data_IF_403594818570
#
_entry.id   IF_403594818570
#
_cell.length_a   1.000
_cell.length_b   1.000
_cell.length_c   1.000
_cell.angle_alpha   90.00
_cell.angle_beta   90.00
_cell.angle_gamma   90.00
#
_symmetry.space_group_name_H-M   'P 1'
#
loop_
_entity.id
_entity.type
_entity.pdbx_description
1 polymer ?
#
# COMPACT_ATOMS: atom_id res chain seq x y z
N UNK A 1 -14.45 13.88 8.19
CA UNK A 1 -13.50 12.61 9.11
C UNK A 1 -12.66 12.24 7.80
N UNK A 2 -12.45 11.90 6.45
CA UNK A 2 -11.55 11.25 5.53
C UNK A 2 -9.96 11.99 5.87
N UNK A 3 -10.19 13.08 5.73
CA UNK A 3 -8.88 13.70 5.81
C UNK A 3 -7.98 13.71 6.90
N UNK A 4 -9.30 13.90 8.53
CA UNK A 4 -8.21 13.28 9.98
C UNK A 4 -7.91 11.71 9.48
N UNK A 5 -8.32 10.88 9.33
CA UNK A 5 -8.26 9.31 9.36
C UNK A 5 -6.67 9.30 8.80
N UNK A 6 -6.48 9.64 7.81
CA UNK A 6 -5.42 9.93 6.51
C UNK A 6 -3.98 10.06 7.38
N UNK A 7 -3.83 11.09 8.95
CA UNK A 7 -2.88 11.66 9.36
C UNK A 7 -2.49 10.27 10.36
N UNK A 8 -3.18 8.97 10.62
CA UNK A 8 -2.70 8.27 11.48
C UNK A 8 -2.48 6.90 10.41
N UNK A 9 -1.41 5.75 11.22
CA UNK A 9 -0.99 4.75 10.23
C UNK A 9 -2.37 4.18 10.13
N UNK A 10 -2.64 3.05 9.28
CA UNK A 10 -3.74 2.19 9.07
C UNK A 10 -3.47 0.90 8.65
N UNK A 11 -3.49 0.09 9.70
CA UNK A 11 -3.38 -1.60 8.98
C UNK A 11 -4.39 -1.83 7.44
N UNK A 12 -3.22 -1.79 6.71
CA UNK A 12 -3.97 -2.58 5.21
C UNK A 12 -4.14 -3.69 5.00
N UNK A 13 -3.22 -4.99 5.21
CA UNK A 13 -3.39 -6.31 4.95
C UNK A 13 -2.44 -7.07 5.65
N UNK A 14 -2.23 -8.20 5.78
CA UNK A 14 -1.51 -9.18 5.88
C UNK A 14 -0.18 -8.48 4.69
N UNK A 15 1.56 -8.71 6.05
CA UNK A 15 2.32 -8.51 5.35
C UNK A 15 2.80 -9.61 4.09
N UNK A 16 2.29 -11.03 4.35
CA UNK A 16 2.14 -11.76 4.02
C UNK A 16 1.49 -12.49 2.61
N UNK A 17 0.80 -11.41 2.26
CA UNK A 17 -0.16 -11.63 1.02
C UNK A 17 -0.15 -10.81 0.24
N UNK A 18 1.72 -10.35 0.28
CA UNK A 18 2.11 -9.29 -0.92
C UNK A 18 3.72 -10.06 -0.78
N UNK A 19 4.11 -11.36 -1.59
CA UNK A 19 5.10 -12.21 -1.65
C UNK A 19 5.88 -11.11 -2.52
N UNK A 20 7.30 -11.02 -2.19
CA UNK A 20 8.64 -10.70 -2.91
C UNK A 20 8.10 -11.22 -4.73
N UNK A 21 8.22 -9.98 -5.30
CA UNK A 21 8.12 -10.16 -6.98
C UNK A 21 6.56 -11.09 -7.65
N UNK A 22 5.58 -10.88 -6.12
CA UNK A 22 4.69 -11.47 -6.22
C UNK A 22 3.39 -10.69 -7.23
N UNK A 23 2.36 -11.58 -7.12
CA UNK A 23 1.23 -11.27 -7.99
C UNK A 23 0.64 -9.64 -6.99
N UNK A 24 0.43 -8.50 -7.62
CA UNK A 24 -0.01 -7.36 -6.99
C UNK A 24 -1.42 -7.66 -6.35
N UNK A 25 -1.81 -7.34 -5.07
CA UNK A 25 -2.68 -7.24 -4.47
C UNK A 25 -3.84 -5.72 -4.72
N UNK A 26 -5.09 -6.14 -4.63
CA UNK A 26 -5.96 -4.67 -4.75
C UNK A 26 -6.47 -4.62 -3.46
N UNK A 27 -6.38 -3.18 -3.27
CA UNK A 27 -6.92 -2.62 -1.84
C UNK A 27 -7.72 -1.73 -1.66
N UNK A 28 -8.42 -1.31 -0.84
CA UNK A 28 -8.99 -0.12 -0.74
C UNK A 28 -9.08 0.31 0.42
N UNK A 29 -8.79 2.14 0.78
CA UNK A 29 -8.60 2.57 1.78
C UNK A 29 -9.31 4.25 1.75
N UNK A 30 -10.46 3.78 3.24
CA UNK A 30 -10.67 5.40 3.44
C UNK A 30 -11.36 6.02 1.77
N UNK A 31 -11.70 4.98 0.66
CA UNK A 31 -12.80 5.75 -0.19
C UNK A 31 -11.54 5.40 -1.73
N UNK A 32 -10.14 5.45 -1.44
CA UNK A 32 -9.36 4.88 -2.57
C UNK A 32 -9.15 3.35 -3.04
N UNK A 33 -8.61 3.58 -4.08
CA UNK A 33 -8.77 1.87 -5.18
C UNK A 33 -7.02 2.08 -4.82
N UNK A 34 -6.34 1.30 -4.52
CA UNK A 34 -4.79 0.87 -4.50
C UNK A 34 -4.36 -0.37 -5.05
N UNK A 35 -2.97 -0.20 -5.51
CA UNK A 35 -2.48 -0.96 -5.28
C UNK A 35 -1.33 -1.64 -4.74
N UNK A 36 -1.36 -2.61 -3.48
CA UNK A 36 -0.07 -3.33 -2.77
C UNK A 36 0.69 -4.34 -3.18
N UNK A 37 2.07 -4.18 -3.04
CA UNK A 37 3.00 -5.17 -3.73
C UNK A 37 4.54 -4.97 -2.87
N UNK A 38 5.43 -6.73 -3.21
CA UNK A 38 6.35 -6.03 -2.53
C UNK A 38 7.42 -5.92 -3.33
N UNK A 39 8.64 -5.20 -3.26
CA UNK A 39 9.69 -5.66 -4.56
C UNK A 39 10.61 -6.59 -4.06
N UNK A 40 11.31 -6.76 -5.74
CA UNK A 40 12.66 -7.67 -5.35
C UNK A 40 13.39 -7.86 -3.99
N UNK A 41 13.81 -6.33 -3.67
CA UNK A 41 14.39 -5.88 -2.54
C UNK A 41 13.49 -6.24 -0.83
N UNK A 42 12.46 -6.95 -1.26
CA UNK A 42 11.59 -6.92 -0.27
C UNK A 42 11.18 -5.71 0.42
N UNK A 43 10.70 -4.70 -0.03
CA UNK A 43 9.91 -3.33 -0.20
C UNK A 43 9.17 -3.48 -0.31
N UNK A 44 7.74 -3.16 0.34
CA UNK A 44 6.39 -3.17 0.29
C UNK A 44 6.26 -1.57 0.17
N UNK A 45 5.65 -1.83 -1.40
CA UNK A 45 4.75 -0.51 -2.06
C UNK A 45 3.06 -0.39 -1.86
N UNK A 46 2.68 0.44 -1.35
CA UNK A 46 0.79 0.60 -1.75
C UNK A 46 1.07 2.17 -2.40
N UNK A 47 0.51 1.73 -3.85
CA UNK A 47 0.25 3.19 -4.80
C UNK A 47 -1.00 3.22 -5.18
N UNK A 48 -2.07 3.92 -5.78
CA UNK A 48 -3.35 4.60 -6.48
C UNK A 48 -2.83 3.20 -7.44
N UNK A 49 -4.14 2.47 -7.95
CA UNK A 49 -4.06 1.25 -8.80
C UNK A 49 -4.16 1.67 -10.32
N UNK A 50 -4.14 3.57 -10.18
CA UNK A 50 -3.87 4.15 -11.82
C UNK A 50 -2.75 4.46 -12.67
N UNK A 51 -2.44 3.76 -13.45
CA UNK A 51 -1.07 4.20 -13.69
C UNK A 51 -1.05 5.78 -14.05
N UNK A 52 -0.13 6.87 -14.13
CA UNK A 52 -0.03 7.94 -14.78
C UNK A 52 0.11 8.52 -16.23
N UNK A 53 0.28 7.32 -16.83
CA UNK A 53 0.15 7.30 -18.47
C UNK A 53 -1.33 7.44 -19.10
N UNK A 54 -1.79 6.63 -18.16
CA UNK A 54 -3.50 6.35 -19.22
C UNK A 54 -4.42 5.43 -18.15
N UNK A 55 -4.40 5.65 -16.92
CA UNK A 55 -4.92 5.06 -16.06
C UNK A 55 -5.80 3.69 -16.28
N UNK A 56 -4.83 3.03 -17.08
CA UNK A 56 -4.71 1.36 -16.67
C UNK A 56 -4.30 0.92 -14.95
N UNK A 57 -5.15 0.04 -14.92
CA UNK A 57 -5.01 -0.67 -13.30
C UNK A 57 -3.82 -1.38 -13.35
N UNK A 58 -3.16 -1.01 -12.51
CA UNK A 58 -1.70 -1.31 -11.70
C UNK A 58 -2.01 -2.57 -11.32
N UNK A 59 -2.81 -2.64 -10.81
CA UNK A 59 -3.34 -4.59 -10.04
C UNK A 59 -3.18 -5.32 -11.08
N UNK A 60 -3.17 -5.24 -12.28
CA UNK A 60 -2.91 -5.97 -13.34
C UNK A 60 -1.75 -6.35 -13.61
N UNK A 61 -0.70 -5.40 -13.43
CA UNK A 61 0.68 -5.08 -13.19
C UNK A 61 1.78 -6.70 -13.27
N UNK A 62 3.08 -5.97 -13.66
CA UNK A 62 4.05 -7.14 -13.10
C UNK A 62 4.96 -6.81 -12.13
N UNK A 63 5.29 -7.32 -11.41
CA UNK A 63 6.09 -6.70 -9.94
C UNK A 63 7.07 -7.58 -10.72
N UNK A 64 8.37 -7.21 -10.71
CA UNK A 64 9.21 -7.29 -11.23
C UNK A 64 10.50 -6.31 -10.92
N UNK A 65 12.07 -6.89 -10.79
CA UNK A 65 13.38 -5.91 -10.43
C UNK A 65 12.83 -4.69 -10.09
N UNK A 66 12.54 -4.70 -8.71
CA UNK A 66 12.15 -3.77 -7.86
C UNK A 66 11.45 -2.62 -8.60
N UNK A 67 10.64 -2.91 -8.88
CA UNK A 67 9.47 -2.23 -9.70
C UNK A 67 8.52 -2.57 -10.53
N UNK A 68 6.75 -2.29 -10.08
CA UNK A 68 5.28 -2.59 -10.75
C UNK A 68 5.38 -1.83 -12.02
N UNK A 69 5.60 -2.86 -13.44
CA UNK A 69 5.05 -2.64 -14.64
C UNK A 69 3.92 -2.99 -14.74
N UNK A 70 3.29 -1.76 -15.45
CA UNK A 70 2.14 -1.66 -16.09
C UNK A 70 1.86 -2.17 -17.25
N UNK A 71 1.16 -3.53 -17.51
CA UNK A 71 1.03 -4.02 -19.18
C UNK A 71 0.33 -3.12 -19.93
N UNK A 72 0.04 -1.98 -19.57
CA UNK A 72 -0.47 -1.19 -20.99
C UNK A 72 0.81 -0.96 -21.88
N UNK A 73 1.33 -0.23 -21.26
CA UNK A 73 2.41 0.37 -22.51
C UNK A 73 4.17 0.30 -21.38
N UNK A 74 4.30 -1.03 -20.76
CA UNK A 74 5.45 -1.29 -19.98
C UNK A 74 5.43 -0.01 -18.99
N UNK A 75 5.31 0.98 -18.80
CA UNK A 75 6.05 1.83 -17.86
C UNK A 75 6.51 1.56 -16.19
N UNK A 76 7.13 1.50 -15.78
CA UNK A 76 7.39 0.32 -14.17
C UNK A 76 7.83 1.78 -13.00
N UNK A 77 7.33 1.56 -11.96
CA UNK A 77 7.31 2.20 -10.87
C UNK A 77 7.66 1.32 -10.19
N UNK A 78 8.63 2.55 -9.07
CA UNK A 78 9.33 1.82 -7.70
C UNK A 78 7.78 1.75 -6.36
N UNK A 79 8.60 1.46 -5.50
CA UNK A 79 7.51 1.05 -3.80
C UNK A 79 7.50 2.81 -3.92
N UNK A 80 7.64 3.76 -4.37
CA UNK A 80 7.81 5.21 -3.72
C UNK A 80 6.73 5.60 -4.74
N UNK A 81 6.68 5.12 -6.35
CA UNK A 81 6.14 5.48 -6.88
C UNK A 81 6.68 6.31 -8.31
N UNK A 82 8.06 6.39 -7.97
CA UNK A 82 8.91 7.10 -9.42
C UNK A 82 8.88 6.44 -10.61
N UNK A 83 8.81 6.66 -11.21
CA UNK A 83 9.03 6.61 -12.96
C UNK A 83 10.41 5.97 -12.91
N UNK A 84 10.41 4.45 -13.31
CA UNK A 84 12.18 3.77 -13.56
C UNK A 84 12.70 3.65 -14.70
N UNK A 85 11.36 2.95 -15.27
CA UNK A 85 11.33 2.55 -16.49
C UNK A 85 9.92 3.32 -17.85
N UNK A 86 10.51 3.43 -18.82
CA UNK A 86 9.54 3.42 -19.81
C UNK A 86 9.86 3.16 -21.47
N UNK A 87 9.60 1.86 -21.47
CA UNK A 87 10.17 1.09 -22.71
C UNK A 87 9.48 1.62 -24.06
N UNK A 88 8.64 2.43 -24.24
CA UNK A 88 7.91 2.54 -25.17
C UNK A 88 8.49 4.26 -25.53
N UNK A 89 9.46 4.84 -24.93
CA UNK A 89 10.05 6.47 -24.88
C UNK A 89 11.82 6.24 -25.21
N UNK A 90 12.01 6.35 -26.51
CA UNK A 90 13.65 6.62 -27.02
C UNK A 90 14.37 7.23 -25.59
N UNK A 91 15.62 7.05 -25.52
CA UNK A 91 16.59 7.57 -24.64
C UNK A 91 16.72 8.51 -24.50
N UNK A 92 17.00 9.40 -25.75
CA UNK A 92 16.74 10.80 -26.23
C UNK A 92 15.80 11.88 -26.03
N UNK A 93 14.48 10.58 -25.49
CA UNK A 93 13.67 11.87 -24.74
C UNK A 93 13.11 11.22 -23.60
N UNK A 94 13.92 10.96 -22.91
CA UNK A 94 13.46 10.32 -21.47
C UNK A 94 12.80 11.33 -20.72
N UNK A 95 12.14 10.99 -20.07
CA UNK A 95 11.26 12.36 -18.73
C UNK A 95 10.88 11.86 -18.08
N UNK A 96 11.17 10.07 -17.56
CA UNK A 96 10.75 9.83 -16.45
C UNK A 96 10.84 10.22 -15.03
N UNK A 97 12.09 11.41 -14.60
CA UNK A 97 11.54 11.98 -13.42
C UNK A 97 10.32 12.98 -13.42
N UNK A 98 9.62 12.99 -14.51
CA UNK A 98 8.70 14.12 -14.22
C UNK A 98 7.27 13.49 -14.53
N UNK A 99 7.61 12.12 -14.07
CA UNK A 99 6.70 11.23 -14.09
C UNK A 99 6.73 10.42 -12.59
N UNK A 100 5.39 10.30 -11.90
CA UNK A 100 5.33 9.81 -10.21
C UNK A 100 3.47 9.57 -10.47
N UNK A 101 3.96 7.78 -10.05
CA UNK A 101 2.64 7.47 -9.55
C UNK A 101 2.46 8.05 -7.98
N UNK A 102 1.13 8.17 -7.64
CA UNK A 102 1.19 8.80 -6.39
C UNK A 102 0.92 7.33 -5.53
N UNK A 103 2.08 7.48 -4.68
CA UNK A 103 1.84 6.48 -3.11
C UNK A 103 2.13 6.57 -1.90
N UNK A 104 1.84 6.23 -1.41
CA UNK A 104 1.92 6.07 -0.10
C UNK A 104 2.94 5.66 0.99
N UNK A 105 3.21 6.12 2.14
CA UNK A 105 4.54 5.60 3.14
C UNK A 105 3.61 3.71 3.52
N UNK A 106 4.89 3.04 3.85
CA UNK A 106 4.01 2.16 4.20
C UNK A 106 5.44 1.62 5.13
N UNK A 107 4.93 0.56 6.25
CA UNK A 107 6.08 0.21 7.19
C UNK A 107 5.58 -1.45 6.93
N UNK A 108 5.91 -2.63 7.46
CA UNK A 108 6.05 -3.58 8.21
C UNK A 108 6.40 -3.69 9.71
N UNK A 109 5.26 -3.79 10.54
CA UNK A 109 5.48 -4.51 11.45
C UNK A 109 4.78 -5.69 12.63
N UNK A 110 4.97 -6.64 13.14
CA UNK A 110 4.30 -7.61 13.49
C UNK A 110 3.72 -8.42 12.33
N UNK A 111 3.48 -8.85 10.95
CA UNK A 111 2.88 -9.55 10.36
C UNK A 111 1.98 -8.77 9.50
N UNK A 112 1.66 -7.48 10.02
CA UNK A 112 0.89 -6.38 8.96
C UNK A 112 1.73 -5.09 8.87
N UNK A 113 1.20 -5.46 7.09
CA UNK A 113 1.51 -3.98 6.57
C UNK A 113 0.32 -3.00 6.86
N UNK A 114 1.51 -1.84 7.67
CA UNK A 114 0.90 -0.33 7.86
C UNK A 114 1.15 0.72 6.73
N UNK A 115 -0.26 1.50 6.51
CA UNK A 115 -0.41 2.44 5.14
C UNK A 115 -0.22 3.94 5.72
N UNK A 116 0.56 4.48 5.35
CA UNK A 116 0.34 6.43 5.98
C UNK A 116 -0.52 6.94 4.57
N UNK A 117 -1.43 7.68 4.85
CA UNK A 117 -2.08 8.13 3.80
C UNK A 117 -2.06 10.01 3.84
N UNK A 118 -1.71 10.81 5.08
CA UNK A 118 -1.45 11.84 5.14
C UNK A 118 -0.23 12.44 4.53
N UNK A 119 -0.59 13.98 4.82
CA UNK A 119 0.34 14.77 3.69
C UNK A 119 1.63 14.99 4.86
N UNK A 120 2.15 14.54 5.77
CA UNK A 120 3.04 14.77 6.44
C UNK A 120 4.52 14.54 6.30
N UNK A 121 5.73 15.24 5.61
CA UNK A 121 7.02 14.36 5.67
C UNK A 121 7.59 13.44 6.40
N UNK A 122 7.25 13.81 7.57
CA UNK A 122 7.59 12.78 8.55
C UNK A 122 6.09 12.20 9.61
N UNK A 123 5.85 10.66 9.03
CA UNK A 123 4.71 10.67 9.80
C UNK A 123 4.97 10.23 10.75
N UNK A 124 3.84 10.32 11.96
CA UNK A 124 3.60 9.57 13.44
C UNK A 124 4.63 8.37 13.45
N UNK A 125 4.87 7.85 14.72
CA UNK A 125 5.65 6.60 14.98
C UNK A 125 4.19 5.76 14.83
N UNK A 126 4.40 4.21 14.46
CA UNK A 126 4.10 3.28 14.25
C UNK A 126 2.75 3.11 15.84
N UNK A 127 1.58 3.19 15.68
CA UNK A 127 0.93 2.85 17.35
C UNK A 127 1.26 2.05 18.05
N UNK A 128 1.36 1.89 19.01
CA UNK A 128 2.25 1.37 20.39
C UNK A 128 1.02 0.27 20.56
N UNK A 129 0.42 -0.28 19.70
CA UNK A 129 -0.68 -1.54 20.52
C UNK A 129 0.34 -2.74 20.71
N UNK A 130 0.12 -3.55 21.76
CA UNK A 130 0.85 -4.66 22.76
C UNK A 130 0.82 -5.75 21.36
N UNK A 131 -0.25 -6.37 20.96
CA UNK A 131 -0.40 -7.18 20.08
C UNK A 131 0.81 -7.15 18.35
N UNK A 132 1.48 -6.43 18.73
CA UNK A 132 2.36 -5.23 17.58
C UNK A 132 3.47 -5.49 17.37
N UNK A 133 3.88 -5.62 19.50
CA UNK A 133 5.49 -5.32 20.17
C UNK A 133 5.85 -6.69 20.60
N UNK A 134 4.70 -7.12 20.80
CA UNK A 134 5.71 -9.24 20.80
C UNK A 134 6.26 -9.63 19.43
N UNK A 135 6.29 -10.56 19.51
CA UNK A 135 7.16 -11.44 18.62
C UNK A 135 5.87 -12.06 17.99
N UNK A 136 6.23 -12.69 16.66
CA UNK A 136 5.34 -12.70 15.42
C UNK A 136 4.66 -14.09 16.24
N UNK A 137 5.62 -15.11 16.88
CA UNK A 137 5.03 -16.65 17.07
C UNK A 137 4.23 -16.45 18.42
N UNK A 138 4.16 -15.40 19.04
CA UNK A 138 3.64 -15.19 20.14
C UNK A 138 1.89 -14.91 20.61
N UNK A 139 2.00 -14.24 19.04
CA UNK A 139 0.52 -13.42 19.13
C UNK A 139 -0.19 -14.17 17.76
N UNK A 140 -1.53 -13.74 17.79
CA UNK A 140 -2.26 -14.47 16.31
C UNK A 140 -3.40 -13.02 16.08
N UNK A 141 -2.54 -12.86 14.44
CA UNK A 141 -3.06 -11.37 13.84
C UNK A 141 -4.36 -11.59 12.86
N UNK A 142 -5.67 -11.07 13.15
CA UNK A 142 -6.43 -11.96 12.26
C UNK A 142 -6.88 -10.56 11.38
N UNK A 143 -7.48 -10.49 10.14
CA UNK A 143 -8.72 -9.50 9.18
C UNK A 143 -9.44 -10.26 8.82
N UNK A 144 -10.27 -9.43 9.28
CA UNK A 144 -11.46 -9.61 9.12
C UNK A 144 -12.74 -8.75 8.25
N UNK A 145 -13.31 -8.92 7.21
CA UNK A 145 -14.03 -8.21 6.03
C UNK A 145 -15.33 -8.07 6.81
N UNK A 146 -16.36 -6.56 7.48
CA UNK A 146 -17.03 -6.54 8.27
C UNK A 146 -17.73 -5.47 7.13
N UNK A 147 -18.76 -5.90 6.61
CA UNK A 147 -20.05 -5.08 6.15
C UNK A 147 -20.78 -4.01 6.51
N UNK A 148 -19.90 -3.34 7.72
CA UNK A 148 -20.52 -2.05 8.72
C UNK A 148 -19.84 -0.74 8.29
N UNK A 149 -20.23 0.16 8.80
CA UNK A 149 -19.41 1.24 9.40
C UNK A 149 -18.15 1.24 10.24
N UNK A 150 -16.84 1.02 10.04
CA UNK A 150 -16.02 1.76 11.03
C UNK A 150 -16.40 2.18 12.07
N UNK A 151 -16.76 2.82 12.39
CA UNK A 151 -17.75 3.55 13.22
C UNK A 151 -18.68 2.54 14.96
N UNK A 152 -19.22 2.20 13.96
CA UNK A 152 -20.15 0.63 14.34
C UNK A 152 -19.75 -0.14 14.46
N UNK A 153 -18.57 -1.16 14.01
CA UNK A 153 -17.84 -2.05 14.71
C UNK A 153 -16.92 -1.72 15.86
N UNK A 154 -16.47 -0.77 15.81
CA UNK A 154 -15.61 -0.15 17.02
C UNK A 154 -16.50 0.38 18.38
N UNK A 155 -17.43 0.85 17.92
CA UNK A 155 -18.58 0.79 19.46
C UNK A 155 -18.42 -0.47 19.67
N UNK A 156 -19.52 -1.14 18.84
CA UNK A 156 -19.59 -2.84 19.26
C UNK A 156 -18.30 -3.44 20.05
N UNK A 157 -16.56 -3.18 19.09
CA UNK A 157 -15.71 -4.13 19.89
C UNK A 157 -15.36 -3.22 21.14
N UNK A 158 -16.08 -2.52 21.76
CA UNK A 158 -15.58 -1.57 23.39
C UNK A 158 -16.63 -1.66 24.41
N UNK A 159 -18.51 -2.33 23.73
CA UNK A 159 -19.10 -2.17 24.35
C UNK A 159 -19.17 -3.55 25.16
N UNK A 160 -19.86 -3.31 26.61
CA UNK A 160 -19.28 -4.50 27.34
C UNK A 160 -20.91 -5.10 27.70
N UNK A 161 -22.02 -4.35 27.33
CA UNK A 161 -23.47 -4.62 27.66
C UNK A 161 -24.02 -5.86 26.51
N UNK A 162 -23.23 -6.06 25.11
CA UNK A 162 -24.24 -7.28 24.54
C UNK A 162 -23.32 -8.44 24.64
#
# INVERSE_FOLDING_TARGET
MGKFMREYWIPAAKSSEIANDGTPMRLQLLGEKLVAFRDSSGRAGVMDHQCPHRCASLVLGRNEENGLRCIYHGWKFDVDGNCIDMPSVPASQDFKEKVKAKAYKTADRNGILWVYMGERKDPPPLPMVEATLLEEKDVDISFMMRSCNWMQALEGDIDTSH
#
